data_IF_355101700530
#
_entry.id   IF_355101700530
#
_cell.length_a   1.000
_cell.length_b   1.000
_cell.length_c   1.000
_cell.angle_alpha   90.00
_cell.angle_beta   90.00
_cell.angle_gamma   90.00
#
_symmetry.space_group_name_H-M   'P 1'
#
loop_
_entity.id
_entity.type
_entity.pdbx_description
1 polymer ?
#
# COMPACT_ATOMS: atom_id res chain seq x y z
N UNK A 1 -23.48 0.10 27.90
CA UNK A 1 -24.05 0.70 26.92
C UNK A 1 -23.08 1.04 25.65
N UNK A 2 -21.57 1.44 26.14
CA UNK A 2 -20.73 1.90 25.27
C UNK A 2 -20.01 0.79 24.54
N UNK A 3 -20.20 -0.21 24.97
CA UNK A 3 -19.15 -1.16 24.00
C UNK A 3 -20.55 -1.68 23.13
N UNK A 4 -20.95 -2.28 23.26
CA UNK A 4 -22.69 -2.43 22.31
C UNK A 4 -22.37 -0.85 21.17
N UNK A 5 -22.66 0.17 21.55
CA UNK A 5 -22.20 1.25 20.87
C UNK A 5 -21.02 1.52 19.08
N UNK A 6 -19.88 0.98 20.33
CA UNK A 6 -18.66 0.97 19.52
C UNK A 6 -18.92 -0.30 18.15
N UNK A 7 -19.22 -1.73 19.10
CA UNK A 7 -19.69 -2.63 17.86
C UNK A 7 -20.24 -2.57 17.26
N UNK A 8 -21.24 -2.12 17.72
CA UNK A 8 -22.03 -1.50 16.00
C UNK A 8 -21.53 -0.79 15.03
N UNK A 9 -21.06 0.06 15.45
CA UNK A 9 -20.46 0.95 14.88
C UNK A 9 -19.28 -0.06 13.53
N UNK A 10 -18.30 -0.32 14.54
CA UNK A 10 -17.28 -0.98 13.78
C UNK A 10 -17.59 -2.10 13.33
N UNK A 11 -18.99 -2.84 13.13
CA UNK A 11 -19.62 -3.58 12.18
C UNK A 11 -20.02 -2.38 11.28
N UNK A 12 -20.88 -1.68 11.03
CA UNK A 12 -21.36 -0.95 9.73
C UNK A 12 -20.16 -0.63 9.15
N UNK A 13 -18.90 -0.02 9.48
CA UNK A 13 -17.79 0.17 9.14
C UNK A 13 -16.99 -1.14 8.05
N UNK A 14 -17.08 -2.21 8.90
CA UNK A 14 -16.62 -3.16 8.11
C UNK A 14 -17.63 -3.92 7.18
N UNK A 15 -19.17 -3.63 7.34
CA UNK A 15 -19.84 -4.01 6.11
C UNK A 15 -19.74 -2.89 4.87
N UNK A 16 -19.38 -1.67 5.18
CA UNK A 16 -19.31 -0.78 3.80
C UNK A 16 -17.89 -1.03 3.17
N UNK A 17 -16.31 -1.44 4.32
CA UNK A 17 -15.23 -2.17 3.88
C UNK A 17 -15.30 -2.84 2.96
N UNK A 18 -16.21 -4.63 3.19
CA UNK A 18 -16.70 -5.36 2.43
C UNK A 18 -17.17 -4.90 1.55
N UNK A 19 -18.14 -4.40 0.73
CA UNK A 19 -18.64 -3.93 -0.06
C UNK A 19 -18.19 -2.68 -1.19
N UNK A 20 -16.66 -2.60 -0.61
CA UNK A 20 -15.60 -1.54 -1.65
C UNK A 20 -14.24 -2.69 -1.98
N UNK A 21 -14.59 -4.32 -1.47
CA UNK A 21 -13.60 -5.30 -2.12
C UNK A 21 -13.14 -4.78 -3.32
N UNK A 22 -11.85 -4.87 -3.36
CA UNK A 22 -11.31 -4.17 -4.37
C UNK A 22 -10.84 -5.19 -5.44
N UNK A 23 -10.79 -5.11 -6.52
CA UNK A 23 -10.20 -6.13 -7.50
C UNK A 23 -9.72 -5.17 -8.67
N UNK A 24 -9.52 -4.21 -8.20
CA UNK A 24 -8.86 -3.26 -9.22
C UNK A 24 -7.28 -3.66 -9.45
N UNK A 25 -6.53 -3.12 -10.70
CA UNK A 25 -5.10 -3.12 -10.57
C UNK A 25 -4.08 -2.20 -9.67
N UNK A 26 -3.86 -2.63 -8.56
CA UNK A 26 -3.10 -1.87 -7.57
C UNK A 26 -2.08 -1.75 -8.10
N UNK A 27 -1.16 -1.01 -8.99
CA UNK A 27 0.61 -0.33 -9.38
C UNK A 27 1.10 0.04 -8.46
N UNK A 28 2.23 -0.42 -8.25
CA UNK A 28 3.23 0.05 -7.45
C UNK A 28 4.66 0.42 -8.18
N UNK A 29 5.17 1.30 -7.39
CA UNK A 29 6.42 2.12 -7.83
C UNK A 29 7.57 2.04 -6.83
N UNK A 30 9.02 2.42 -7.60
CA UNK A 30 9.97 2.73 -6.45
C UNK A 30 9.94 3.49 -5.95
N UNK A 31 10.04 3.70 -4.82
CA UNK A 31 10.35 4.75 -3.73
C UNK A 31 11.84 4.95 -3.34
N UNK A 32 12.47 6.33 -3.15
CA UNK A 32 13.69 6.13 -3.20
C UNK A 32 14.16 5.84 -1.44
N UNK A 33 13.01 6.44 -0.68
CA UNK A 33 13.51 5.86 0.62
C UNK A 33 13.04 4.49 1.28
N UNK A 34 12.73 3.48 0.33
CA UNK A 34 12.42 2.26 0.20
C UNK A 34 12.96 1.23 -0.58
N UNK A 35 13.00 -0.41 0.05
CA UNK A 35 13.73 -1.55 -0.50
C UNK A 35 12.55 -1.88 -1.70
N UNK A 36 11.72 -2.11 -1.25
CA UNK A 36 10.19 -3.03 -1.93
C UNK A 36 9.80 -1.65 -2.75
N UNK A 37 8.84 -2.25 -3.97
CA UNK A 37 8.19 -1.74 -4.72
C UNK A 37 6.66 -0.56 -3.69
N UNK A 38 6.48 0.18 -3.24
CA UNK A 38 5.48 0.80 -2.94
C UNK A 38 4.09 1.06 -3.54
N UNK A 39 3.06 0.79 -2.88
CA UNK A 39 1.89 0.73 -3.34
C UNK A 39 1.02 1.74 -3.53
N UNK A 40 0.39 2.08 -4.85
CA UNK A 40 -0.16 3.33 -5.02
C UNK A 40 -1.93 2.83 -4.90
N UNK A 41 -2.36 3.46 -3.54
CA UNK A 41 -3.98 2.83 -3.59
C UNK A 41 -5.29 3.99 -3.99
N UNK A 42 -4.49 4.70 -5.22
CA UNK A 42 -5.73 5.70 -6.07
C UNK A 42 -6.20 5.23 -6.99
N UNK A 43 -7.08 3.90 -6.47
CA UNK A 43 -7.92 3.30 -7.50
C UNK A 43 -9.74 3.68 -7.18
N UNK A 44 -10.87 3.07 -8.44
CA UNK A 44 -11.82 3.38 -8.60
C UNK A 44 -12.69 2.61 -7.86
N UNK A 45 -13.47 2.50 -6.67
CA UNK A 45 -14.43 1.91 -6.15
C UNK A 45 -15.77 1.21 -7.00
N UNK A 46 -15.99 0.17 -6.95
CA UNK A 46 -17.31 -0.30 -7.10
C UNK A 46 -17.60 -1.25 -6.23
N UNK A 47 -19.10 -1.48 -5.69
CA UNK A 47 -19.24 -2.83 -4.84
C UNK A 47 -19.16 -4.29 -5.30
N UNK A 48 -18.59 -5.30 -4.85
CA UNK A 48 -18.29 -6.25 -5.33
C UNK A 48 -19.18 -7.51 -4.29
N UNK A 49 -18.83 -9.10 -4.84
CA UNK A 49 -18.41 -9.65 -3.88
C UNK A 49 -17.53 -10.49 -2.93
N UNK A 50 -17.62 -10.14 -1.74
CA UNK A 50 -16.45 -9.78 -0.97
C UNK A 50 -15.48 -11.48 -0.26
N UNK A 51 -16.77 -12.48 -0.66
CA UNK A 51 -16.38 -13.50 0.10
C UNK A 51 -15.99 -14.26 -1.27
N UNK A 52 -16.38 -13.92 -2.53
CA UNK A 52 -15.74 -14.62 -3.54
C UNK A 52 -14.43 -14.26 -3.88
N UNK A 53 -14.38 -12.72 -3.35
CA UNK A 53 -12.47 -12.21 -3.69
C UNK A 53 -12.13 -12.86 -2.76
N UNK A 54 -12.62 -13.28 -1.53
CA UNK A 54 -11.51 -13.26 -0.27
C UNK A 54 -11.24 -15.15 -0.45
N UNK A 55 -12.24 -16.17 -1.21
CA UNK A 55 -11.43 -17.17 -1.61
C UNK A 55 -10.78 -17.31 -2.74
N UNK A 56 -10.69 -16.46 -3.52
CA UNK A 56 -9.65 -16.54 -4.60
C UNK A 56 -8.71 -15.96 -4.35
N UNK A 57 -8.35 -15.10 -3.87
CA UNK A 57 -7.20 -14.68 -3.18
C UNK A 57 -6.06 -15.40 -2.39
N UNK A 58 -6.87 -16.38 -1.29
CA UNK A 58 -6.16 -17.42 -0.41
C UNK A 58 -5.88 -18.42 -1.25
N UNK A 59 -6.35 -19.04 -2.70
CA UNK A 59 -5.78 -19.77 -3.56
C UNK A 59 -5.29 -19.80 -4.54
N UNK A 60 -5.04 -17.86 -5.18
CA UNK A 60 -4.24 -17.52 -5.76
C UNK A 60 -3.17 -16.45 -5.67
N UNK A 61 -2.91 -16.24 -4.42
CA UNK A 61 -2.46 -15.32 -4.29
C UNK A 61 -0.54 -15.95 -4.15
N UNK A 62 -0.34 -14.37 -4.63
CA UNK A 62 1.54 -15.01 -4.60
C UNK A 62 2.47 -15.21 -3.22
N UNK A 63 3.06 -16.09 -3.16
CA UNK A 63 4.27 -16.30 -1.75
C UNK A 63 4.96 -14.85 -1.11
N UNK A 64 4.39 -14.99 -0.41
CA UNK A 64 4.47 -13.21 0.55
C UNK A 64 6.39 -13.31 0.59
N UNK A 65 7.40 -14.30 0.89
CA UNK A 65 8.32 -14.35 0.54
C UNK A 65 9.23 -13.74 -0.73
N UNK A 66 8.67 -14.40 -1.96
CA UNK A 66 8.87 -13.96 -3.17
C UNK A 66 8.16 -12.63 -3.12
N UNK A 67 7.24 -12.58 -2.89
CA UNK A 67 6.57 -11.03 -3.20
C UNK A 67 7.68 -9.98 -3.03
N UNK A 68 7.94 -10.44 -1.65
CA UNK A 68 8.88 -9.40 -0.12
C UNK A 68 10.49 -9.27 -1.09
N UNK A 69 10.59 -9.97 -1.61
CA UNK A 69 12.10 -10.70 -2.28
C UNK A 69 12.37 -9.34 -3.47
N UNK A 70 10.93 -8.88 -4.26
CA UNK A 70 11.06 -8.09 -5.36
C UNK A 70 12.11 -6.58 -4.71
N UNK A 71 12.99 -6.56 -5.22
CA UNK A 71 13.83 -5.15 -5.58
C UNK A 71 13.57 -4.28 -6.92
N UNK A 72 13.90 -3.29 -7.04
CA UNK A 72 14.04 -2.65 -8.19
C UNK A 72 15.05 -2.68 -9.43
N UNK A 73 14.29 -3.05 -10.77
CA UNK A 73 15.55 -3.17 -11.21
C UNK A 73 16.65 -2.11 -11.82
N UNK A 74 17.75 -2.41 -12.15
CA UNK A 74 18.64 -0.92 -12.44
C UNK A 74 18.37 -0.09 -13.24
N UNK A 75 17.86 0.12 -14.14
CA UNK A 75 17.05 0.66 -14.96
C UNK A 75 15.74 1.01 -15.30
N UNK A 76 14.80 1.36 -13.71
CA UNK A 76 14.25 1.41 -13.16
C UNK A 76 14.22 2.97 -12.81
N UNK A 77 13.47 3.39 -13.02
CA UNK A 77 13.51 4.52 -12.52
C UNK A 77 12.10 4.64 -10.86
N UNK A 78 13.08 5.64 -10.06
CA UNK A 78 12.16 6.14 -8.44
C UNK A 78 12.04 7.51 -8.31
N UNK A 79 10.57 7.16 -7.88
CA UNK A 79 10.09 8.42 -7.33
C UNK A 79 10.89 8.86 -5.92
N UNK A 80 10.83 10.51 -5.93
CA UNK A 80 11.55 10.99 -5.10
C UNK A 80 10.43 10.91 -3.82
N UNK A 81 10.38 10.78 -2.57
CA UNK A 81 9.72 10.98 -1.86
C UNK A 81 9.42 12.23 -1.03
N UNK A 82 8.61 12.58 -0.38
CA UNK A 82 8.38 13.78 0.68
C UNK A 82 9.12 13.77 1.77
N UNK A 83 9.99 14.87 2.59
CA UNK A 83 10.92 14.98 3.44
C UNK A 83 10.17 14.20 4.57
N UNK A 84 9.35 14.21 4.96
CA UNK A 84 8.52 13.60 5.83
C UNK A 84 8.22 12.09 5.71
N UNK A 85 7.59 11.81 4.59
CA UNK A 85 8.17 10.38 4.03
C UNK A 85 9.27 9.63 4.43
N UNK A 86 10.54 9.89 3.93
CA UNK A 86 11.86 9.84 4.10
C UNK A 86 12.19 9.79 5.67
N UNK A 87 11.56 10.89 6.22
CA UNK A 87 11.24 10.72 8.06
C UNK A 87 11.07 9.40 8.74
N UNK A 88 9.58 9.44 8.42
CA UNK A 88 9.20 8.13 8.68
C UNK A 88 9.52 6.80 8.92
N UNK A 89 9.97 6.58 7.69
CA UNK A 89 11.15 5.57 7.15
C UNK A 89 12.51 5.50 7.39
N UNK A 90 12.98 6.56 8.60
CA UNK A 90 14.54 6.74 8.50
C UNK A 90 15.42 6.59 7.82
N UNK A 91 14.85 7.28 6.26
CA UNK A 91 16.19 7.51 5.26
C UNK A 91 17.17 8.78 6.03
N UNK A 92 16.92 9.32 6.85
CA UNK A 92 18.32 10.71 7.05
C UNK A 92 19.20 9.84 8.13
N UNK A 93 18.80 8.59 8.69
CA UNK A 93 20.16 7.94 9.48
C UNK A 93 21.26 7.28 8.73
N UNK A 94 20.43 7.39 7.49
CA UNK A 94 21.93 6.48 6.74
C UNK A 94 22.34 7.41 5.44
N UNK A 95 21.45 8.85 5.20
CA UNK A 95 21.82 9.69 4.32
C UNK A 95 21.35 11.05 4.75
N UNK A 96 21.88 12.16 3.92
CA UNK A 96 22.24 13.39 3.94
C UNK A 96 20.84 13.86 3.62
N UNK A 97 20.67 15.26 4.90
CA UNK A 97 19.19 15.71 4.22
C UNK A 97 19.02 16.58 3.08
N UNK A 98 18.67 16.85 1.93
CA UNK A 98 19.13 17.44 0.79
C UNK A 98 17.69 18.58 0.38
N UNK A 99 16.73 18.70 1.91
CA UNK A 99 15.87 19.25 1.38
C UNK A 99 14.71 18.69 0.32
N UNK A 100 14.83 17.98 -0.48
CA UNK A 100 13.93 17.19 -1.38
C UNK A 100 12.78 16.81 -0.69
N UNK A 101 11.60 17.04 -1.77
CA UNK A 101 10.02 17.07 -1.27
C UNK A 101 9.23 16.87 -2.31
N UNK A 102 9.76 16.14 -3.43
CA UNK A 102 9.20 15.24 -4.46
C UNK A 102 9.91 15.07 -5.48
N UNK A 103 9.63 14.63 -6.59
CA UNK A 103 10.51 14.16 -8.12
C UNK A 103 10.45 12.95 -8.52
N UNK A 104 11.48 12.52 -9.50
CA UNK A 104 11.69 11.45 -10.01
C UNK A 104 13.36 11.28 -10.25
N UNK A 105 13.90 10.19 -9.74
CA UNK A 105 15.45 9.74 -10.19
C UNK A 105 15.12 8.83 -11.29
N UNK A 106 15.57 9.09 -12.40
CA UNK A 106 16.57 8.52 -13.52
C UNK A 106 17.52 7.30 -13.31
#
# INVERSE_FOLDING_TARGET
>A
MHRTRISHCTYLLLQNLMCTANVDIYTHYWADAQLNAFPDFSVNHKCRDFDAILRWQEENSVDVDEFAAIRKPPDAAARVMSHRFKELFGWYNSNPDDGSDGGIIR
#
